data_IF_886103417158
#
_entry.id   IF_886103417158
#
_cell.length_a   1.000
_cell.length_b   1.000
_cell.length_c   1.000
_cell.angle_alpha   90.00
_cell.angle_beta   90.00
_cell.angle_gamma   90.00
#
_symmetry.space_group_name_H-M   'P 1'
#
loop_
_entity.id
_entity.type
_entity.pdbx_description
1 polymer ?
#
# COMPACT_ATOMS: atom_id res chain seq x y z
N UNK A 1 22.26 -12.15 23.57
CA UNK A 1 21.64 -13.14 22.87
C UNK A 1 20.54 -13.86 23.42
N UNK A 2 19.79 -14.42 22.96
CA UNK A 2 18.76 -15.08 23.99
C UNK A 2 18.91 -16.69 23.28
N UNK A 3 19.56 -17.36 23.90
CA UNK A 3 19.62 -18.80 23.51
C UNK A 3 19.02 -19.57 23.92
N UNK A 4 17.50 -19.10 23.33
CA UNK A 4 16.66 -19.63 23.39
C UNK A 4 16.14 -20.62 21.79
N UNK A 5 17.02 -21.61 21.53
CA UNK A 5 16.47 -22.76 20.38
C UNK A 5 15.37 -22.86 19.75
N UNK A 6 14.76 -21.56 19.73
CA UNK A 6 13.28 -21.66 19.03
C UNK A 6 13.18 -21.84 17.89
N UNK A 7 12.22 -22.17 17.11
CA UNK A 7 12.51 -21.96 15.50
C UNK A 7 12.14 -20.56 14.86
N UNK A 8 12.30 -20.45 13.80
CA UNK A 8 11.93 -19.44 13.16
C UNK A 8 10.63 -19.08 11.95
N UNK A 9 9.73 -18.11 12.46
CA UNK A 9 8.29 -18.19 11.59
C UNK A 9 8.76 -17.41 10.00
N UNK A 10 8.59 -17.79 8.87
CA UNK A 10 8.83 -17.44 8.07
C UNK A 10 7.57 -16.77 7.08
N UNK A 11 7.41 -15.76 6.88
CA UNK A 11 6.68 -15.13 5.93
C UNK A 11 6.70 -15.27 4.47
N UNK A 12 6.22 -16.52 3.95
CA UNK A 12 6.78 -16.85 2.40
C UNK A 12 5.31 -16.18 1.43
N UNK A 13 6.10 -15.50 0.34
CA UNK A 13 5.00 -14.89 -0.46
C UNK A 13 4.55 -16.38 -1.50
N UNK A 14 3.65 -16.57 -2.01
CA UNK A 14 3.10 -17.08 -2.82
C UNK A 14 2.94 -16.36 -4.76
N UNK A 15 3.08 -16.92 -5.20
CA UNK A 15 1.86 -16.12 -6.78
C UNK A 15 0.89 -15.52 -6.87
N UNK A 16 0.58 -14.83 -7.66
CA UNK A 16 -0.58 -14.15 -7.75
C UNK A 16 -1.32 -14.04 -8.96
N UNK A 17 -0.96 -15.10 -9.68
CA UNK A 17 -0.93 -16.39 -10.98
C UNK A 17 -0.69 -16.42 -11.75
N UNK A 18 0.75 -16.08 -11.38
CA UNK A 18 2.35 -17.05 -12.85
C UNK A 18 3.16 -17.01 -11.61
N UNK A 19 3.52 -19.12 -12.11
CA UNK A 19 4.35 -19.53 -10.85
C UNK A 19 5.32 -19.51 -10.61
N UNK A 20 5.72 -18.63 -12.45
CA UNK A 20 7.32 -18.37 -12.55
C UNK A 20 7.62 -17.00 -11.27
N UNK A 21 6.73 -16.21 -10.78
CA UNK A 21 6.82 -15.71 -9.72
C UNK A 21 7.61 -15.65 -8.73
N UNK A 22 7.54 -17.15 -7.97
CA UNK A 22 7.99 -17.64 -6.93
C UNK A 22 9.66 -17.39 -7.33
N UNK A 23 9.73 -16.77 -6.20
CA UNK A 23 11.36 -16.95 -5.74
C UNK A 23 12.17 -18.16 -5.44
N UNK A 24 13.22 -18.56 -5.60
CA UNK A 24 14.30 -19.32 -5.06
C UNK A 24 14.57 -19.58 -4.15
N UNK A 25 14.15 -18.32 -3.22
CA UNK A 25 14.61 -18.11 -2.03
C UNK A 25 13.06 -18.68 -1.33
N UNK A 26 11.93 -18.56 -1.52
CA UNK A 26 10.65 -19.10 -0.67
C UNK A 26 10.61 -20.75 -1.23
N UNK A 27 10.89 -20.93 -2.52
CA UNK A 27 10.93 -22.36 -2.90
C UNK A 27 11.67 -23.14 -1.62
N UNK A 28 13.21 -22.74 -1.83
CA UNK A 28 14.06 -23.40 -0.62
C UNK A 28 13.48 -23.03 0.69
N UNK A 29 13.13 -22.34 0.92
CA UNK A 29 12.35 -22.40 2.46
C UNK A 29 11.64 -23.09 2.63
N UNK A 30 10.28 -22.97 1.97
CA UNK A 30 9.14 -24.04 1.98
C UNK A 30 9.68 -25.21 2.19
N UNK A 31 10.78 -26.09 1.55
CA UNK A 31 11.19 -27.43 1.22
C UNK A 31 12.53 -28.09 2.89
N UNK A 32 12.41 -26.84 3.25
CA UNK A 32 13.69 -26.89 4.42
C UNK A 32 12.67 -26.63 5.59
N UNK A 33 11.48 -26.13 6.19
CA UNK A 33 10.64 -25.59 7.31
C UNK A 33 9.96 -27.15 7.72
N UNK A 34 9.77 -27.30 9.22
CA UNK A 34 8.83 -28.74 9.62
C UNK A 34 7.65 -28.52 9.11
N UNK A 35 6.79 -27.16 8.46
CA UNK A 35 5.44 -27.12 8.33
C UNK A 35 5.17 -25.94 8.04
N UNK A 36 4.18 -25.88 7.49
CA UNK A 36 3.49 -24.57 6.83
C UNK A 36 2.01 -24.60 7.33
N UNK A 37 2.43 -23.03 7.38
CA UNK A 37 0.89 -22.67 7.83
C UNK A 37 0.05 -22.20 6.85
N UNK A 38 -1.12 -22.36 6.27
CA UNK A 38 -1.55 -21.88 4.73
C UNK A 38 -3.20 -21.40 5.01
N UNK A 39 -3.77 -20.85 4.53
CA UNK A 39 -5.17 -20.50 4.71
C UNK A 39 -5.93 -21.16 4.31
N UNK A 40 -5.84 -21.35 2.69
CA UNK A 40 -6.12 -22.70 1.79
C UNK A 40 -5.29 -23.96 1.89
N UNK A 41 -5.45 -25.24 2.46
CA UNK A 41 -4.41 -26.03 2.31
C UNK A 41 -4.10 -27.07 1.26
N UNK A 42 -5.63 -26.51 0.35
CA UNK A 42 -5.86 -27.14 -0.95
C UNK A 42 -5.42 -26.91 -1.89
N UNK A 43 -5.22 -25.27 -2.05
CA UNK A 43 -4.44 -24.51 -2.97
C UNK A 43 -2.97 -24.42 -2.23
N UNK A 44 -2.77 -24.51 -1.54
CA UNK A 44 -1.09 -24.79 -0.94
C UNK A 44 -0.75 -25.84 -1.36
N UNK A 45 -1.46 -26.76 -1.09
CA UNK A 45 -1.35 -28.10 -1.58
C UNK A 45 -0.57 -28.27 -3.17
N UNK A 46 -1.59 -27.54 -3.96
CA UNK A 46 -1.23 -27.80 -5.30
C UNK A 46 -0.01 -27.01 -5.56
N UNK A 47 -0.06 -25.84 -5.06
CA UNK A 47 1.52 -25.00 -5.52
C UNK A 47 2.78 -25.71 -4.82
N UNK A 48 2.88 -26.85 -3.80
CA UNK A 48 3.51 -27.24 -3.01
C UNK A 48 3.81 -28.61 -4.10
N UNK A 49 3.08 -29.31 -4.39
CA UNK A 49 3.14 -30.01 -5.61
C UNK A 49 4.04 -29.91 -6.74
N UNK A 50 3.65 -28.73 -7.33
CA UNK A 50 4.01 -27.99 -8.44
C UNK A 50 5.83 -27.95 -8.68
N UNK A 51 6.70 -27.74 -6.87
CA UNK A 51 7.67 -28.21 -6.51
C UNK A 51 8.45 -28.96 -6.03
N UNK A 52 7.57 -29.57 -6.15
CA UNK A 52 8.03 -31.50 -5.55
C UNK A 52 8.42 -30.93 -3.79
N UNK A 53 7.48 -30.45 -3.34
CA UNK A 53 7.76 -29.83 -2.15
C UNK A 53 6.73 -30.79 -0.99
N UNK A 54 7.25 -31.67 -0.11
CA UNK A 54 6.56 -32.08 0.39
C UNK A 54 6.81 -31.87 1.86
N UNK A 55 5.83 -31.27 2.54
CA UNK A 55 5.49 -30.56 3.88
C UNK A 55 4.34 -30.72 4.91
N UNK A 56 4.04 -31.09 5.87
CA UNK A 56 2.97 -30.94 6.91
C UNK A 56 2.38 -29.63 7.14
N UNK A 57 1.19 -29.14 6.49
CA UNK A 57 0.58 -28.29 6.43
C UNK A 57 -0.80 -27.89 7.29
N UNK A 58 -0.80 -27.06 7.91
CA UNK A 58 -1.61 -26.79 8.99
C UNK A 58 -2.67 -25.75 8.67
N UNK A 59 -4.01 -26.02 8.68
CA UNK A 59 -4.95 -24.80 8.47
C UNK A 59 -5.08 -23.34 9.33
N UNK A 60 -4.98 -22.03 8.79
CA UNK A 60 -4.72 -21.23 9.81
C UNK A 60 -5.23 -20.15 9.04
N UNK A 61 -6.50 -19.75 9.35
CA UNK A 61 -7.19 -18.82 8.55
C UNK A 61 -8.21 -18.35 9.29
N UNK A 62 -8.78 -16.84 9.14
CA UNK A 62 -9.62 -15.80 10.14
C UNK A 62 -10.56 -16.88 10.86
N UNK A 63 -11.25 -17.81 10.66
CA UNK A 63 -12.21 -18.32 11.61
C UNK A 63 -11.33 -19.43 12.74
N UNK A 64 -10.39 -19.90 12.78
CA UNK A 64 -9.27 -21.15 13.51
C UNK A 64 -7.91 -20.29 14.06
N UNK A 65 -7.99 -18.78 14.00
CA UNK A 65 -6.79 -18.53 14.11
C UNK A 65 -6.28 -18.40 15.76
N UNK A 66 -7.03 -18.02 16.57
CA UNK A 66 -6.60 -18.38 17.52
C UNK A 66 -6.57 -19.83 18.20
N UNK A 67 -7.09 -20.76 17.94
CA UNK A 67 -6.50 -22.39 18.44
C UNK A 67 -5.33 -22.52 17.31
N UNK A 68 -5.61 -22.54 15.90
CA UNK A 68 -4.25 -22.82 15.34
C UNK A 68 -3.01 -21.74 15.57
N UNK A 69 -3.33 -20.57 15.94
CA UNK A 69 -2.19 -19.80 16.21
C UNK A 69 -1.41 -19.91 17.43
N UNK A 70 -2.14 -20.92 18.72
CA UNK A 70 -2.00 -20.90 19.93
C UNK A 70 -0.49 -22.23 18.74
N UNK A 71 -1.07 -23.12 18.89
CA UNK A 71 -0.75 -24.46 18.69
C UNK A 71 0.44 -24.13 17.25
N UNK A 72 0.26 -23.04 16.37
CA UNK A 72 1.97 -22.72 15.73
C UNK A 72 2.67 -22.42 16.75
N UNK A 73 2.67 -21.94 17.71
CA UNK A 73 3.25 -20.85 18.44
C UNK A 73 3.94 -21.71 19.25
N UNK A 74 3.40 -23.13 20.27
CA UNK A 74 4.00 -24.15 20.78
C UNK A 74 4.89 -24.50 19.53
N UNK A 75 4.91 -24.83 18.27
CA UNK A 75 5.70 -25.88 17.65
C UNK A 75 6.83 -25.06 17.63
N UNK A 76 6.88 -23.60 17.34
CA UNK A 76 7.74 -22.53 17.35
C UNK A 76 8.83 -22.21 18.71
N UNK A 77 8.04 -22.27 19.57
CA UNK A 77 8.87 -22.29 20.95
C UNK A 77 9.83 -24.02 20.86
N UNK A 78 9.35 -24.73 20.52
CA UNK A 78 9.53 -25.96 20.89
C UNK A 78 11.01 -26.37 19.35
N UNK A 79 11.66 -25.01 18.67
CA UNK A 79 12.78 -24.98 17.87
C UNK A 79 12.30 -25.46 16.32
N UNK A 80 10.74 -25.47 16.38
CA UNK A 80 10.11 -26.18 14.39
C UNK A 80 10.21 -25.00 14.02
N UNK A 81 10.56 -24.63 12.82
CA UNK A 81 10.82 -23.68 11.93
C UNK A 81 9.35 -23.42 11.18
N UNK A 82 8.56 -22.51 11.14
CA UNK A 82 6.98 -23.11 10.57
C UNK A 82 6.89 -21.65 9.31
N UNK A 83 6.91 -22.23 8.10
CA UNK A 83 6.93 -20.79 7.15
C UNK A 83 5.11 -20.74 7.08
N UNK A 84 4.44 -19.55 7.03
CA UNK A 84 3.21 -18.78 6.95
C UNK A 84 3.42 -18.34 5.19
N UNK A 85 2.37 -18.77 4.79
CA UNK A 85 1.66 -18.48 3.53
C UNK A 85 -0.04 -18.23 3.31
N UNK A 86 -0.04 -16.94 2.34
CA UNK A 86 -1.07 -16.87 1.94
C UNK A 86 -1.82 -17.56 0.90
N UNK A 87 -3.05 -17.46 0.23
CA UNK A 87 -3.66 -17.85 -1.21
C UNK A 87 -2.96 -17.53 -2.39
N UNK A 88 -3.02 -15.98 -2.26
CA UNK A 88 -1.88 -15.14 -3.31
C UNK A 88 -0.82 -14.41 -2.91
N UNK A 89 -0.04 -13.98 -2.57
CA UNK A 89 1.11 -12.74 -2.60
C UNK A 89 1.79 -12.77 -1.52
N UNK A 90 1.92 -11.54 -0.60
CA UNK A 90 2.72 -12.00 0.42
C UNK A 90 1.32 -11.57 2.00
N UNK A 91 1.94 -12.79 2.20
CA UNK A 91 1.12 -13.32 3.68
C UNK A 91 1.38 -11.79 4.78
N UNK A 92 -0.13 -12.25 5.87
CA UNK A 92 0.13 -10.71 6.80
C UNK A 92 -0.15 -9.27 5.59
N UNK A 93 -0.75 -9.44 4.44
CA UNK A 93 -1.30 -8.32 4.18
C UNK A 93 -2.78 -9.13 3.73
N UNK A 94 -3.33 -8.29 4.46
CA UNK A 94 -5.12 -8.95 4.13
C UNK A 94 -5.94 -10.03 4.16
N UNK A 95 -4.89 -10.91 5.35
CA UNK A 95 -4.99 -11.88 5.52
C UNK A 95 -4.92 -12.10 7.45
N UNK A 96 -5.26 -13.63 7.95
CA UNK A 96 -4.39 -13.26 9.19
C UNK A 96 -3.39 -13.81 9.90
N UNK A 97 -2.08 -13.77 8.84
CA UNK A 97 -0.87 -13.95 9.51
C UNK A 97 -0.21 -12.78 9.84
N UNK A 98 -0.85 -11.46 9.89
CA UNK A 98 -0.58 -10.09 11.10
C UNK A 98 -0.85 -10.89 11.89
N UNK A 99 -1.65 -11.63 12.78
CA UNK A 99 -2.13 -12.04 14.29
C UNK A 99 -1.10 -12.81 14.55
N UNK A 100 -0.85 -13.98 13.71
CA UNK A 100 0.97 -14.97 14.00
C UNK A 100 1.99 -13.83 14.44
N UNK A 101 2.27 -13.08 13.24
CA UNK A 101 3.29 -12.09 13.85
C UNK A 101 3.29 -11.39 15.06
N UNK A 102 2.03 -10.71 15.11
CA UNK A 102 2.19 -10.28 16.61
C UNK A 102 2.69 -11.08 17.42
N UNK A 103 2.01 -12.07 17.46
CA UNK A 103 2.03 -13.55 18.74
C UNK A 103 3.66 -13.23 18.54
N UNK A 104 4.30 -14.17 17.56
CA UNK A 104 5.47 -14.47 17.58
C UNK A 104 6.78 -13.27 17.85
N UNK A 105 6.47 -11.97 17.83
CA UNK A 105 7.54 -10.54 18.07
C UNK A 105 6.77 -10.70 19.82
N UNK A 106 5.94 -10.57 20.03
CA UNK A 106 5.79 -10.41 21.51
C UNK A 106 6.11 -11.71 22.41
N UNK A 107 6.44 -13.00 21.88
CA UNK A 107 7.23 -14.27 22.44
C UNK A 107 8.66 -13.79 22.04
N UNK A 108 9.17 -12.93 21.40
CA UNK A 108 10.52 -12.92 20.84
C UNK A 108 11.00 -14.11 20.08
N UNK A 109 9.84 -14.76 19.07
CA UNK A 109 10.25 -15.75 18.26
C UNK A 109 10.77 -14.56 17.05
N UNK A 110 12.17 -15.17 16.34
CA UNK A 110 12.18 -14.88 15.28
C UNK A 110 11.49 -15.03 13.95
N UNK A 111 10.85 -13.56 13.48
CA UNK A 111 10.12 -13.67 12.30
C UNK A 111 11.03 -13.32 11.15
N UNK A 112 11.04 -13.63 9.81
CA UNK A 112 11.86 -13.29 8.63
C UNK A 112 10.87 -13.91 7.57
N UNK A 113 10.80 -12.37 6.79
CA UNK A 113 9.71 -12.46 5.72
C UNK A 113 10.90 -11.80 4.21
N UNK A 114 10.16 -12.98 3.41
CA UNK A 114 10.65 -12.99 2.25
C UNK A 114 10.37 -12.05 1.38
N UNK A 115 11.49 -11.55 0.37
CA UNK A 115 10.76 -10.44 -0.72
C UNK A 115 9.53 -11.29 -1.77
N UNK A 116 8.30 -11.15 -2.30
CA UNK A 116 7.83 -11.57 -3.75
C UNK A 116 6.39 -11.05 -4.18
N UNK A 117 6.10 -11.93 -4.52
CA UNK A 117 4.76 -11.31 -5.74
C UNK A 117 3.89 -10.14 -4.64
N UNK A 118 3.32 -9.15 -4.87
CA UNK A 118 2.52 -8.31 -4.52
C UNK A 118 1.64 -7.92 -5.06
N UNK A 119 0.48 -7.84 -5.60
CA UNK A 119 -0.28 -7.41 -6.32
C UNK A 119 -0.48 -5.58 -6.45
N UNK A 120 -0.60 -5.24 -5.36
CA UNK A 120 -0.69 -3.48 -5.18
C UNK A 120 0.84 -2.72 -5.33
N UNK A 121 2.07 -3.35 -5.39
CA UNK A 121 3.15 -2.54 -5.75
C UNK A 121 3.31 -3.33 -7.14
N UNK A 122 2.92 -4.38 -7.83
CA UNK A 122 2.70 -4.32 -9.18
C UNK A 122 1.96 -3.49 -9.97
N UNK A 123 0.64 -3.41 -9.40
CA UNK A 123 0.03 -2.75 -10.36
C UNK A 123 0.44 -0.91 -9.96
N UNK A 124 1.13 -0.52 -8.98
CA UNK A 124 1.80 1.02 -8.96
C UNK A 124 2.25 1.30 -9.58
N UNK A 125 3.70 0.35 -9.66
CA UNK A 125 4.75 0.79 -10.87
C UNK A 125 4.69 0.55 -11.87
N UNK A 126 3.45 -0.23 -12.52
CA UNK A 126 3.00 0.00 -14.01
C UNK A 126 1.66 1.23 -14.24
N UNK A 127 1.27 1.47 -13.04
CA UNK A 127 0.27 2.85 -12.93
C UNK A 127 0.58 4.12 -14.03
N UNK A 128 1.63 4.59 -13.85
CA UNK A 128 2.05 5.99 -14.37
C UNK A 128 2.00 7.13 -12.83
N UNK A 129 1.20 6.42 -12.20
CA UNK A 129 0.98 7.62 -11.28
C UNK A 129 2.38 7.78 -10.35
N UNK A 130 2.07 8.91 -9.48
CA UNK A 130 3.36 9.06 -8.64
C UNK A 130 3.61 7.37 -7.66
N UNK A 131 4.91 7.34 -7.53
CA UNK A 131 5.26 6.46 -6.73
C UNK A 131 6.02 6.24 -5.37
N UNK A 132 6.27 7.70 -4.90
CA UNK A 132 7.05 8.21 -3.95
C UNK A 132 5.98 8.32 -2.59
N UNK A 133 4.80 8.66 -2.79
CA UNK A 133 4.35 8.61 -1.85
C UNK A 133 2.58 7.46 -2.17
N UNK A 134 2.40 6.74 -1.62
CA UNK A 134 1.24 6.01 -1.73
C UNK A 134 0.77 5.25 -0.08
N UNK A 135 -0.72 4.95 -0.07
CA UNK A 135 -1.58 4.56 0.75
C UNK A 135 -2.10 3.26 0.51
N UNK A 136 -1.72 1.98 0.67
CA UNK A 136 -2.25 0.73 0.49
C UNK A 136 -3.99 0.43 1.52
N UNK A 137 -5.00 1.03 1.03
CA UNK A 137 -6.36 0.55 1.88
C UNK A 137 -6.75 -0.54 1.86
N UNK A 138 -6.33 -1.50 0.76
CA UNK A 138 -7.19 -2.59 0.96
C UNK A 138 -8.52 -3.31 -0.10
N UNK A 139 -9.30 -4.03 0.85
CA UNK A 139 -10.77 -3.90 0.29
C UNK A 139 -11.15 -2.86 0.92
N UNK A 140 -12.25 -2.22 0.40
CA UNK A 140 -13.20 -1.29 1.07
C UNK A 140 -14.23 -1.99 1.82
N UNK A 141 -14.69 -1.27 3.06
CA UNK A 141 -16.01 -1.63 3.66
C UNK A 141 -16.91 -2.17 2.39
N UNK A 142 -18.15 -3.51 2.67
CA UNK A 142 -18.87 -4.04 1.55
C UNK A 142 -19.74 -2.92 1.14
N UNK A 143 -20.83 -1.85 1.92
CA UNK A 143 -21.25 -1.09 2.00
C UNK A 143 -21.97 -0.26 2.74
N UNK A 144 -22.59 1.15 2.67
CA UNK A 144 -22.85 1.77 3.57
C UNK A 144 -22.48 3.09 3.90
N UNK A 145 -22.39 3.44 5.40
CA UNK A 145 -22.26 4.36 5.83
C UNK A 145 -20.49 4.47 6.36
N UNK A 146 -20.33 2.89 6.71
CA UNK A 146 -18.61 2.62 6.66
C UNK A 146 -17.80 2.99 5.55
N UNK A 147 -18.05 2.60 3.98
CA UNK A 147 -17.59 2.93 2.98
C UNK A 147 -17.56 4.18 2.83
N UNK A 148 -18.49 5.02 2.82
CA UNK A 148 -18.41 7.00 2.38
C UNK A 148 -18.07 7.22 4.00
N UNK A 149 -17.55 6.80 4.98
CA UNK A 149 -16.65 6.91 5.89
C UNK A 149 -15.18 7.19 5.69
N UNK A 150 -15.22 6.02 5.05
CA UNK A 150 -13.66 5.72 4.83
C UNK A 150 -13.23 6.23 3.19
N UNK A 151 -14.09 6.45 2.64
CA UNK A 151 -13.74 7.47 1.57
C UNK A 151 -13.78 8.37 1.57
N UNK A 152 -14.30 9.16 2.16
CA UNK A 152 -13.97 10.26 2.96
C UNK A 152 -12.83 10.62 3.77
N UNK A 153 -12.32 9.68 4.42
CA UNK A 153 -11.21 9.77 5.32
C UNK A 153 -9.91 9.93 4.18
N UNK A 154 -10.30 8.89 3.06
CA UNK A 154 -9.22 9.48 2.05
C UNK A 154 -9.23 10.16 1.13
N UNK A 155 -10.13 10.83 0.54
CA UNK A 155 -9.96 11.86 0.04
C UNK A 155 -9.10 13.02 0.81
N UNK A 156 -8.64 12.67 1.47
CA UNK A 156 -7.49 14.01 1.64
C UNK A 156 -6.26 13.15 1.83
N UNK A 157 -6.11 12.32 1.57
CA UNK A 157 -4.87 12.02 1.08
C UNK A 157 -4.31 12.13 -0.38
N UNK A 158 -2.97 13.13 0.39
CA UNK A 158 -2.20 13.28 -1.09
C UNK A 158 -1.61 12.37 -1.87
N UNK A 159 -0.71 11.23 -1.18
CA UNK A 159 -0.85 9.94 -2.17
C UNK A 159 -1.05 9.22 -2.79
N UNK A 160 -0.82 8.40 -3.56
CA UNK A 160 -1.66 7.45 -4.62
C UNK A 160 -1.95 6.29 -3.51
N UNK A 161 -3.56 6.48 -3.94
CA UNK A 161 -4.22 5.14 -3.02
C UNK A 161 -4.21 3.99 -3.69
N UNK A 162 -4.34 2.86 -3.34
CA UNK A 162 -4.58 1.97 -4.05
C UNK A 162 -5.30 0.75 -3.25
N UNK A 163 -6.21 0.33 -3.92
CA UNK A 163 -7.17 -0.93 -3.52
C UNK A 163 -7.29 -1.98 -4.27
N UNK A 164 -7.53 -3.09 -3.53
CA UNK A 164 -8.03 -4.78 -3.83
C UNK A 164 -10.05 -4.32 -4.07
N UNK A 165 -10.45 -4.84 -5.11
CA UNK A 165 -11.60 -4.93 -5.42
C UNK A 165 -12.01 -6.03 -6.29
N UNK A 166 -13.51 -6.85 -5.70
CA UNK A 166 -14.12 -7.96 -6.49
C UNK A 166 -14.77 -7.34 -7.64
N UNK A 167 -14.98 -8.11 -8.82
CA UNK A 167 -15.51 -7.62 -9.84
C UNK A 167 -16.87 -7.48 -9.74
N UNK A 168 -17.66 -8.33 -9.02
CA UNK A 168 -18.91 -7.98 -8.78
C UNK A 168 -19.49 -6.52 -7.85
N UNK A 169 -18.15 -5.94 -7.04
CA UNK A 169 -18.81 -4.33 -6.26
C UNK A 169 -18.08 -3.29 -7.25
N UNK A 170 -16.92 -4.09 -8.13
CA UNK A 170 -15.84 -2.68 -8.96
C UNK A 170 -16.77 -1.55 -9.44
N UNK A 171 -18.32 -1.82 -10.57
CA UNK A 171 -18.86 -0.66 -10.83
C UNK A 171 -19.70 0.08 -9.38
N UNK A 172 -19.92 -0.20 -8.62
CA UNK A 172 -20.16 0.97 -7.37
C UNK A 172 -19.38 1.36 -7.03
N UNK A 173 -18.18 0.64 -6.46
CA UNK A 173 -17.15 1.36 -5.96
C UNK A 173 -16.66 2.43 -7.14
N UNK A 174 -16.20 2.06 -8.29
CA UNK A 174 -15.99 3.44 -8.63
C UNK A 174 -16.96 4.55 -8.95
N UNK A 175 -17.83 4.48 -8.65
CA UNK A 175 -18.92 5.45 -8.52
C UNK A 175 -18.91 6.24 -7.40
N UNK A 176 -18.90 5.16 -6.19
CA UNK A 176 -18.27 5.92 -4.56
C UNK A 176 -17.18 6.74 -4.38
N UNK A 177 -16.07 6.19 -5.36
CA UNK A 177 -14.77 6.80 -5.11
C UNK A 177 -15.21 7.81 -6.09
N UNK A 178 -15.66 8.34 -7.31
CA UNK A 178 -15.82 9.85 -7.95
C UNK A 178 -16.62 10.24 -7.30
N UNK A 179 -17.93 9.80 -6.42
CA UNK A 179 -18.34 10.94 -5.32
C UNK A 179 -17.72 11.11 -4.24
N UNK A 180 -16.90 10.62 -3.77
CA UNK A 180 -15.99 11.17 -2.35
C UNK A 180 -14.92 12.17 -3.21
N UNK A 181 -14.08 11.46 -4.14
CA UNK A 181 -12.55 12.09 -4.52
C UNK A 181 -12.78 12.88 -5.53
N UNK A 182 -13.92 12.56 -6.44
CA UNK A 182 -13.85 13.22 -7.44
C UNK A 182 -13.51 13.18 -8.91
N UNK A 183 -12.77 13.99 -9.66
CA UNK A 183 -12.27 13.58 -10.87
C UNK A 183 -10.55 13.74 -10.35
N UNK A 184 -9.96 12.18 -10.74
CA UNK A 184 -8.84 11.82 -10.11
C UNK A 184 -8.60 10.85 -11.53
N UNK A 185 -7.20 11.22 -11.23
CA UNK A 185 -6.68 10.15 -12.92
C UNK A 185 -6.70 8.76 -11.96
N UNK A 186 -7.04 7.44 -12.33
CA UNK A 186 -7.43 6.33 -12.07
C UNK A 186 -6.39 5.17 -12.93
N UNK A 187 -5.77 3.91 -12.44
CA UNK A 187 -6.01 2.81 -13.33
C UNK A 187 -6.32 1.41 -12.51
N UNK A 188 -7.05 1.06 -13.74
CA UNK A 188 -7.64 -0.46 -13.28
C UNK A 188 -6.48 -1.66 -13.89
N UNK A 189 -5.91 -2.19 -13.22
CA UNK A 189 -5.28 -3.41 -12.96
C UNK A 189 -6.05 -4.58 -12.99
N UNK A 190 -6.02 -5.43 -13.94
CA UNK A 190 -6.82 -6.64 -13.82
C UNK A 190 -6.08 -7.64 -14.34
N UNK A 191 -6.36 -8.91 -13.52
CA UNK A 191 -5.58 -10.18 -14.02
C UNK A 191 -4.28 -10.48 -13.73
N UNK A 192 -3.71 -9.48 -12.97
CA UNK A 192 -1.96 -8.97 -12.76
C UNK A 192 -1.64 -10.62 -12.79
N UNK A 193 -0.39 -10.89 -13.69
CA UNK A 193 0.22 -11.54 -14.05
C UNK A 193 0.28 -12.58 -14.92
N UNK A 194 -1.73 -12.91 -15.23
CA UNK A 194 -2.23 -13.51 -15.99
C UNK A 194 -2.43 -13.80 -17.23
N UNK A 195 -2.98 -14.79 -18.04
CA UNK A 195 -2.88 -14.50 -19.16
C UNK A 195 -3.74 -13.13 -19.78
N UNK A 196 -4.63 -13.29 -19.42
CA UNK A 196 -5.61 -11.88 -19.27
C UNK A 196 -5.25 -11.03 -18.51
N UNK A 197 -4.24 -10.43 -18.32
CA UNK A 197 -3.60 -9.37 -17.65
C UNK A 197 -4.04 -7.96 -18.39
N UNK A 198 -4.86 -6.98 -17.84
CA UNK A 198 -5.00 -5.77 -18.71
C UNK A 198 -5.00 -4.56 -17.87
N UNK A 199 -4.68 -3.30 -18.41
CA UNK A 199 -4.67 -2.12 -17.74
C UNK A 199 -5.36 -0.78 -18.41
N UNK A 200 -6.52 -0.16 -17.98
CA UNK A 200 -7.15 0.55 -18.27
C UNK A 200 -6.71 2.14 -17.28
N UNK A 201 -5.97 2.97 -17.63
CA UNK A 201 -5.38 4.17 -17.60
C UNK A 201 -6.53 5.05 -17.99
N UNK A 202 -6.86 5.91 -16.96
CA UNK A 202 -7.99 7.26 -17.37
C UNK A 202 -8.42 7.97 -16.13
N UNK A 203 -9.02 8.96 -15.76
CA UNK A 203 -10.26 9.30 -15.14
C UNK A 203 -11.09 8.20 -14.28
N UNK A 204 -11.48 9.16 -12.99
CA UNK A 204 -12.80 8.26 -12.56
C UNK A 204 -13.76 9.13 -13.42
N UNK A 205 -14.11 10.06 -13.89
CA UNK A 205 -15.05 10.28 -14.39
C UNK A 205 -15.72 9.73 -16.08
N UNK A 206 -14.27 9.74 -16.75
CA UNK A 206 -14.46 8.95 -17.79
C UNK A 206 -14.94 7.49 -18.02
N UNK A 207 -14.23 6.69 -16.48
CA UNK A 207 -14.34 5.24 -16.23
C UNK A 207 -16.27 5.15 -16.24
N UNK A 208 -16.66 5.98 -14.99
CA UNK A 208 -18.19 5.39 -14.74
C UNK A 208 -19.05 6.29 -15.98
N UNK A 209 -18.22 7.24 -16.62
CA UNK A 209 -19.09 7.24 -18.07
C UNK A 209 -19.34 6.13 -19.06
N UNK A 210 -18.32 5.58 -18.97
CA UNK A 210 -18.13 4.59 -20.26
C UNK A 210 -17.57 3.20 -19.18
N UNK A 211 -18.46 2.70 -18.56
CA UNK A 211 -17.88 1.20 -17.61
C UNK A 211 -18.00 0.28 -18.90
N UNK A 212 -18.44 0.35 -20.03
CA UNK A 212 -17.84 -0.85 -20.90
C UNK A 212 -16.30 -1.17 -21.25
N UNK A 213 -15.63 0.06 -21.40
CA UNK A 213 -13.87 -0.08 -21.20
C UNK A 213 -13.69 -1.17 -20.07
N UNK A 214 -13.96 -1.54 -19.19
CA UNK A 214 -13.71 -2.62 -18.42
C UNK A 214 -14.85 -4.17 -18.45
N UNK A 215 -13.81 -5.29 -18.17
CA UNK A 215 -14.59 -6.43 -18.43
C UNK A 215 -14.63 -6.88 -16.95
N UNK A 216 -15.62 -6.98 -16.14
CA UNK A 216 -15.92 -7.30 -15.26
C UNK A 216 -15.77 -8.60 -14.78
N UNK A 217 -14.52 -9.39 -14.94
CA UNK A 217 -14.25 -11.00 -14.21
C UNK A 217 -12.47 -10.56 -13.74
N UNK A 218 -12.51 -11.88 -12.97
CA UNK A 218 -10.82 -11.96 -12.18
C UNK A 218 -10.97 -10.83 -11.11
N UNK A 219 -9.54 -10.57 -11.11
CA UNK A 219 -9.64 -9.52 -9.83
C UNK A 219 -8.99 -8.24 -10.31
N UNK A 220 -9.01 -7.33 -9.29
CA UNK A 220 -8.48 -6.40 -9.92
C UNK A 220 -7.79 -5.56 -8.37
N UNK A 221 -7.01 -4.79 -9.03
CA UNK A 221 -6.59 -3.72 -8.45
C UNK A 221 -6.43 -2.12 -8.91
N UNK A 222 -7.23 -1.41 -7.63
CA UNK A 222 -7.45 -0.02 -8.52
C UNK A 222 -6.12 1.12 -7.60
N UNK A 223 -5.67 1.74 -8.73
CA UNK A 223 -4.77 2.69 -8.45
C UNK A 223 -5.15 4.14 -8.70
N UNK A 224 -5.52 5.18 -7.69
CA UNK A 224 -5.90 6.34 -7.67
C UNK A 224 -4.72 6.90 -7.63
N UNK A 225 -5.09 8.39 -7.86
CA UNK A 225 -4.23 9.46 -7.94
C UNK A 225 -4.46 10.19 -6.43
N UNK A 226 -3.79 10.95 -5.48
CA UNK A 226 -3.89 11.59 -3.82
C UNK A 226 -4.48 12.82 -4.64
N UNK A 227 -5.28 13.12 -3.77
CA UNK A 227 -6.08 14.72 -3.51
C UNK A 227 -4.78 15.52 -4.05
N UNK A 228 -5.22 16.04 -4.89
CA UNK A 228 -4.64 17.60 -4.96
C UNK A 228 -3.83 18.29 -4.03
N UNK A 229 -2.55 18.26 -3.53
CA UNK A 229 -2.31 19.47 -2.86
C UNK A 229 -2.69 20.88 -3.08
N UNK A 230 -3.77 21.09 -1.84
CA UNK A 230 -4.08 22.38 -1.93
C UNK A 230 -2.86 22.82 -1.58
N UNK A 231 -1.94 23.43 -3.21
CA UNK A 231 -0.87 24.62 -3.34
C UNK A 231 -1.47 25.94 -2.45
N UNK A 232 -1.74 25.58 -1.32
CA UNK A 232 -1.55 26.99 -0.81
C UNK A 232 -0.69 28.60 -1.56
N UNK A 233 -1.81 29.12 -2.39
CA UNK A 233 -1.72 29.56 -3.82
C UNK A 233 0.08 29.76 -3.42
N UNK A 234 0.60 28.83 -4.12
CA UNK A 234 2.16 28.94 -4.49
C UNK A 234 1.79 29.74 -6.12
N UNK A 235 1.32 30.50 -6.25
CA UNK A 235 1.79 31.31 -7.74
C UNK A 235 3.13 30.15 -8.21
N UNK A 236 3.15 29.69 -9.43
CA UNK A 236 4.21 29.24 -10.02
C UNK A 236 5.69 30.29 -9.60
N UNK A 237 6.18 29.44 -8.82
CA UNK A 237 7.51 30.05 -8.70
C UNK A 237 8.51 30.00 -10.12
N UNK A 238 7.73 31.14 -10.88
CA UNK A 238 8.81 31.80 -12.29
C UNK A 238 9.88 31.54 -11.34
N UNK A 239 11.29 31.32 -11.60
CA UNK A 239 12.25 30.84 -11.57
C UNK A 239 13.23 32.20 -11.61
N UNK A 240 12.03 33.33 -11.87
CA UNK A 240 12.52 34.88 -11.45
C UNK A 240 12.91 35.03 -10.50
N UNK A 241 14.16 35.48 -10.33
CA UNK A 241 14.59 35.77 -8.28
C UNK A 241 14.01 37.21 -7.66
N UNK A 242 12.43 36.80 -7.16
CA UNK A 242 11.70 37.64 -6.43
C UNK A 242 12.31 38.24 -5.71
N UNK A 243 12.74 39.26 -5.79
CA UNK A 243 13.37 40.57 -5.12
C UNK A 243 12.71 40.50 -4.03
N UNK A 244 13.90 40.17 -2.42
CA UNK A 244 12.90 40.39 -1.33
C UNK A 244 12.83 41.76 -1.16
N UNK A 245 13.05 43.05 -1.63
CA UNK A 245 12.63 44.28 -1.75
C UNK A 245 11.23 43.89 -2.40
N UNK A 246 10.71 43.69 -3.02
CA UNK A 246 9.37 43.79 -3.82
C UNK A 246 8.16 42.77 -2.67
N UNK A 247 9.23 42.00 -2.41
CA UNK A 247 8.04 40.73 -1.47
C UNK A 247 7.89 41.70 -0.14
N UNK A 248 8.95 42.45 0.28
CA UNK A 248 8.76 43.69 1.15
C UNK A 248 8.03 44.76 1.51
N UNK A 249 8.64 44.70 0.29
CA UNK A 249 6.87 46.49 -0.12
C UNK A 249 5.78 46.39 -0.17
N UNK A 250 5.43 44.49 -0.90
CA UNK A 250 4.13 44.81 -0.99
C UNK A 250 2.99 43.99 0.22
N UNK A 251 3.86 43.88 1.25
CA UNK A 251 3.35 43.52 2.56
C UNK A 251 3.19 44.81 3.04
N UNK A 252 4.12 46.22 2.96
CA UNK A 252 3.72 47.08 3.42
C UNK A 252 3.09 47.79 3.57
N UNK A 253 2.43 47.55 1.93
CA UNK A 253 1.61 48.23 1.01
C UNK A 253 0.19 47.79 1.18
N UNK A 254 0.03 46.35 1.83
CA UNK A 254 -0.85 46.07 2.28
C UNK A 254 -1.04 46.74 4.21
N UNK A 255 -0.39 47.74 4.46
CA UNK A 255 -0.73 47.90 5.69
C UNK A 255 0.51 47.07 7.05
N UNK A 256 1.33 46.34 6.96
CA UNK A 256 1.75 45.60 7.69
C UNK A 256 3.41 46.25 7.84
N UNK A 257 3.46 46.29 9.18
CA UNK A 257 4.66 47.08 9.48
C UNK A 257 6.19 46.43 9.16
N UNK A 258 6.69 47.46 8.72
CA UNK A 258 8.63 47.02 7.70
C UNK A 258 8.90 45.73 8.37
N UNK A 259 9.08 45.55 9.59
CA UNK A 259 9.90 45.05 10.53
C UNK A 259 9.16 43.43 10.76
N UNK A 260 7.52 43.32 10.14
CA UNK A 260 7.15 42.42 10.27
C UNK A 260 7.25 41.85 9.01
N UNK A 261 6.84 42.59 8.09
CA UNK A 261 7.01 42.29 6.84
C UNK A 261 8.35 41.30 6.45
N UNK A 262 9.29 42.36 6.63
CA UNK A 262 10.52 41.37 6.76
C UNK A 262 10.49 39.82 7.51
N UNK A 263 10.26 40.00 8.17
CA UNK A 263 10.33 38.57 9.41
C UNK A 263 9.34 37.73 8.54
N UNK A 264 8.47 38.24 7.71
CA UNK A 264 7.24 37.14 6.90
C UNK A 264 8.40 36.81 5.78
N UNK A 265 9.22 37.73 4.87
CA UNK A 265 9.35 37.15 3.76
C UNK A 265 10.82 36.60 4.21
N UNK A 266 11.32 36.60 5.61
CA UNK A 266 12.49 35.63 5.75
C UNK A 266 12.18 34.39 6.10
N UNK A 267 10.85 33.98 6.38
CA UNK A 267 9.99 33.20 7.10
C UNK A 267 9.65 32.07 5.69
N UNK A 268 9.13 33.21 4.76
CA UNK A 268 8.76 32.41 3.75
C UNK A 268 9.70 32.12 2.46
N UNK A 269 11.10 33.01 2.35
CA UNK A 269 11.93 32.21 1.68
C UNK A 269 12.95 31.23 2.41
N UNK A 270 12.88 31.17 3.41
CA UNK A 270 13.48 30.03 4.42
C UNK A 270 14.90 30.69 4.41
N UNK A 271 14.99 32.19 4.64
CA UNK A 271 16.43 32.50 4.79
C UNK A 271 16.92 33.57 6.09
N UNK A 272 18.00 34.22 6.48
CA UNK A 272 17.97 34.80 7.47
C UNK A 272 16.90 36.23 7.60
N UNK A 273 16.87 36.72 8.65
CA UNK A 273 15.94 37.73 8.84
C UNK A 273 17.12 38.90 8.51
N UNK A 274 18.11 38.61 8.86
CA UNK A 274 19.14 39.52 8.79
C UNK A 274 19.84 39.86 7.06
N UNK A 275 19.39 38.73 6.34
CA UNK A 275 19.76 38.51 4.95
C UNK A 275 18.80 39.30 4.04
N UNK A 276 17.52 39.46 4.72
CA UNK A 276 16.51 40.04 3.95
C UNK A 276 16.42 41.81 4.44
N UNK A 277 16.81 41.91 5.72
CA UNK A 277 17.24 43.72 6.16
C UNK A 277 18.33 44.37 5.39
N UNK A 278 19.11 43.77 5.17
CA UNK A 278 20.77 43.74 4.31
C UNK A 278 20.43 43.92 3.00
N UNK A 279 19.16 43.61 2.29
CA UNK A 279 18.97 43.82 0.67
C UNK A 279 17.49 44.80 1.04
N UNK A 280 16.73 44.82 2.04
CA UNK A 280 16.12 45.77 1.54
C UNK A 280 16.47 47.27 2.46
N UNK A 281 17.32 47.24 3.10
CA UNK A 281 18.14 48.76 3.40
C UNK A 281 19.04 49.13 2.52
N UNK A 282 19.91 48.51 1.69
CA UNK A 282 20.44 49.19 0.33
C UNK A 282 19.76 49.78 -0.71
#
# INVERSE_FOLDING_TARGET
MNDNEWGTLYLVPTPIGNLEDMTYRAVRILGEVDAIAAEDTRHTGILLKHFDIKKPLISYHEHNKEEKGAYIMELLIEGQSIACVSDAGMPAISDPGADLVTKAIEKGITVVPLPGANAALTALIASGLDTKSFTFAGFLPKRGKHRVEELQRLSQVTGTLMFYEAPHRLQEVLQDMYEAFGNRSITVARELTKKFETFVRTDLENLVNDLEQLTYKGEFVLIVGGADTVESDSTEVSDEPVSYVEAVQALVDTGVPKKEAIRQVAKRFNVSRRDVYNIVER
#
